data_IF_172762977708
#
_entry.id   IF_172762977708
#
_cell.length_a   1.000
_cell.length_b   1.000
_cell.length_c   1.000
_cell.angle_alpha   90.00
_cell.angle_beta   90.00
_cell.angle_gamma   90.00
#
_symmetry.space_group_name_H-M   'P 1'
#
loop_
_entity.id
_entity.type
_entity.pdbx_description
1 polymer ?
#
# COMPACT_ATOMS: atom_id res chain seq x y z
N UNK A 1 -35.54 -17.74 -0.91
CA UNK A 1 -34.27 -17.32 -0.43
C UNK A 1 -32.75 -17.24 -0.50
N UNK A 2 -31.96 -18.70 -1.03
CA UNK A 2 -30.97 -18.60 -1.25
C UNK A 2 -30.37 -18.21 -2.74
N UNK A 3 -31.20 -17.86 -3.40
CA UNK A 3 -30.82 -16.80 -4.51
C UNK A 3 -30.88 -15.28 -4.00
N UNK A 4 -31.73 -14.97 -3.04
CA UNK A 4 -30.85 -13.30 -2.90
C UNK A 4 -30.15 -13.82 -2.14
N UNK A 5 -29.91 -14.68 -0.96
CA UNK A 5 -28.13 -14.57 -0.77
C UNK A 5 -27.37 -14.19 -1.55
N UNK A 6 -27.27 -14.96 -2.45
CA UNK A 6 -26.17 -14.81 -3.09
C UNK A 6 -26.02 -13.47 -3.98
N UNK A 7 -27.01 -13.32 -4.50
CA UNK A 7 -27.15 -11.73 -5.08
C UNK A 7 -26.76 -10.69 -3.90
N UNK A 8 -26.92 -11.21 -2.30
CA UNK A 8 -26.22 -10.02 -1.32
C UNK A 8 -25.03 -10.36 -1.40
N UNK A 9 -24.46 -11.19 -1.81
CA UNK A 9 -22.43 -11.54 -1.29
C UNK A 9 -22.28 -11.41 -2.91
N UNK A 10 -22.87 -11.22 -3.52
CA UNK A 10 -21.96 -10.85 -4.76
C UNK A 10 -21.82 -8.99 -5.15
N UNK A 11 -22.98 -8.36 -4.55
CA UNK A 11 -22.93 -6.98 -4.38
C UNK A 11 -22.01 -6.50 -3.18
N UNK A 12 -21.30 -7.30 -1.98
CA UNK A 12 -21.02 -6.94 -1.43
C UNK A 12 -19.44 -6.98 -1.92
N UNK A 13 -19.32 -7.97 -2.26
CA UNK A 13 -17.93 -8.55 -2.90
C UNK A 13 -17.74 -7.85 -3.96
N UNK A 14 -18.42 -6.89 -4.66
CA UNK A 14 -18.17 -6.29 -5.61
C UNK A 14 -18.10 -4.72 -5.12
N UNK A 15 -19.12 -4.47 -4.07
CA UNK A 15 -18.81 -2.96 -3.25
C UNK A 15 -17.40 -3.30 -2.69
N UNK A 16 -16.53 -4.24 -1.81
CA UNK A 16 -15.40 -3.99 -1.32
C UNK A 16 -14.43 -3.86 -2.39
N UNK A 17 -14.11 -4.50 -3.72
CA UNK A 17 -13.43 -4.70 -5.11
C UNK A 17 -13.40 -2.85 -5.29
N UNK A 18 -14.68 -2.16 -4.80
CA UNK A 18 -14.80 -1.42 -6.13
C UNK A 18 -14.04 -0.18 -5.06
N UNK A 19 -14.51 -0.33 -3.89
CA UNK A 19 -13.90 0.32 -2.55
C UNK A 19 -12.37 0.19 -2.52
N UNK A 20 -11.76 -0.62 -2.56
CA UNK A 20 -10.13 -0.90 -2.95
C UNK A 20 -9.88 -0.29 -4.20
N UNK A 21 -9.82 -0.17 -4.75
CA UNK A 21 -9.91 0.51 -6.46
C UNK A 21 -9.96 1.82 -6.14
N UNK A 22 -11.11 2.04 -5.37
CA UNK A 22 -10.89 4.02 -4.98
C UNK A 22 -9.61 4.66 -4.16
N UNK A 23 -9.18 3.87 -3.46
CA UNK A 23 -8.83 4.28 -1.65
C UNK A 23 -7.38 3.92 -2.13
N UNK A 24 -7.04 3.47 -3.13
CA UNK A 24 -5.34 2.78 -3.87
C UNK A 24 -5.11 3.29 -4.47
N UNK A 25 -3.75 3.92 -5.28
CA UNK A 25 -3.59 3.97 -6.74
C UNK A 25 -2.47 3.36 -6.64
N UNK A 26 -2.12 2.72 -7.83
CA UNK A 26 -0.72 1.96 -8.04
C UNK A 26 -0.03 3.02 -8.77
N UNK A 27 1.57 2.79 -8.55
CA UNK A 27 2.77 3.61 -9.14
C UNK A 27 3.89 2.81 -9.39
N UNK A 28 4.35 3.01 -10.65
CA UNK A 28 5.64 2.35 -10.73
C UNK A 28 7.06 3.14 -10.70
N UNK A 29 7.94 2.88 -9.82
CA UNK A 29 8.64 3.44 -9.60
C UNK A 29 10.39 2.85 -10.47
N UNK A 30 10.66 3.37 -11.21
CA UNK A 30 12.28 3.08 -11.61
C UNK A 30 13.77 3.35 -10.55
N UNK A 31 14.83 2.71 -10.70
CA UNK A 31 15.76 3.09 -10.37
C UNK A 31 16.60 3.21 -12.01
N UNK A 32 16.81 4.73 -11.86
CA UNK A 32 17.96 5.04 -13.38
C UNK A 32 19.39 4.47 -12.67
N UNK A 33 20.06 3.66 -11.83
CA UNK A 33 21.14 3.67 -11.50
C UNK A 33 21.25 1.68 -11.85
N UNK A 34 20.50 1.44 -11.45
CA UNK A 34 20.17 -0.22 -11.67
C UNK A 34 19.30 -1.01 -12.75
N UNK A 35 18.48 -0.10 -13.23
CA UNK A 35 16.87 -0.35 -13.83
C UNK A 35 16.27 -1.24 -13.23
N UNK A 36 16.34 -1.33 -11.64
CA UNK A 36 15.19 -1.96 -11.31
C UNK A 36 13.77 -1.42 -11.24
N UNK A 37 12.97 -1.56 -11.68
CA UNK A 37 11.42 -1.20 -11.25
C UNK A 37 10.66 -2.27 -10.18
N UNK A 38 9.79 -0.88 -9.72
CA UNK A 38 9.27 -1.71 -8.27
C UNK A 38 7.68 -0.89 -8.54
N UNK A 39 6.80 -1.71 -8.51
CA UNK A 39 5.49 -1.81 -8.00
C UNK A 39 4.65 -1.03 -6.75
N UNK A 40 4.25 0.00 -6.27
CA UNK A 40 3.71 0.74 -5.43
C UNK A 40 2.68 1.11 -5.16
N UNK A 41 1.79 1.28 -3.85
CA UNK A 41 0.16 1.77 -3.91
C UNK A 41 0.58 3.11 -3.10
N UNK A 42 -0.16 3.93 -3.76
CA UNK A 42 -0.64 5.16 -3.03
C UNK A 42 -1.85 5.12 -2.33
N UNK A 43 -1.64 5.32 -0.68
CA UNK A 43 -3.33 5.69 -0.32
C UNK A 43 -3.58 4.60 0.79
N UNK A 44 -4.51 4.11 0.98
CA UNK A 44 -4.79 3.00 1.67
C UNK A 44 -4.16 1.54 1.91
N UNK A 45 -3.67 1.39 3.23
CA UNK A 45 -2.90 -0.41 3.01
C UNK A 45 -4.24 -0.94 3.33
N UNK A 46 -5.00 -1.83 2.32
CA UNK A 46 -6.04 -2.90 2.84
C UNK A 46 -5.33 -3.78 3.25
N UNK A 47 -3.92 -4.47 2.81
CA UNK A 47 -2.81 -5.85 3.07
C UNK A 47 -2.67 -5.38 4.51
N UNK A 48 -2.22 -4.16 5.16
CA UNK A 48 -1.36 -3.63 6.70
C UNK A 48 -2.83 -4.02 7.32
N UNK A 49 -4.17 -3.10 7.22
CA UNK A 49 -5.26 -3.33 7.78
C UNK A 49 -5.53 -4.75 7.95
N UNK A 50 -5.53 -5.60 7.38
CA UNK A 50 -6.16 -6.91 7.64
C UNK A 50 -5.10 -7.90 8.37
N UNK A 51 -3.73 -7.53 7.48
CA UNK A 51 -2.04 -8.63 7.49
C UNK A 51 -0.98 -7.80 8.28
N UNK A 52 -1.05 -6.58 8.99
CA UNK A 52 0.12 -5.91 9.76
C UNK A 52 1.11 -5.80 8.98
N UNK A 53 2.51 -6.59 9.35
CA UNK A 53 3.65 -6.67 8.62
C UNK A 53 3.98 -7.49 7.71
N UNK A 54 2.87 -8.45 7.07
CA UNK A 54 3.14 -9.49 6.08
C UNK A 54 3.53 -8.64 5.08
N UNK A 55 2.54 -7.60 4.52
CA UNK A 55 3.06 -6.30 3.30
C UNK A 55 4.68 -6.08 3.07
N UNK A 56 5.22 -5.92 4.36
CA UNK A 56 6.19 -5.37 4.17
C UNK A 56 7.11 -6.77 3.99
N UNK A 57 7.16 -8.06 4.21
CA UNK A 57 7.67 -9.15 4.23
C UNK A 57 8.20 -9.26 2.53
N UNK A 58 6.92 -9.53 2.25
CA UNK A 58 6.75 -9.63 0.81
C UNK A 58 7.16 -8.59 -0.02
N UNK A 59 7.33 -7.43 0.17
CA UNK A 59 8.28 -6.10 -0.47
C UNK A 59 9.12 -6.71 -0.19
N UNK A 60 10.42 -7.58 0.66
CA UNK A 60 11.55 -6.95 0.87
C UNK A 60 11.66 -5.91 1.84
N UNK A 61 11.15 -5.21 2.78
CA UNK A 61 10.75 -4.01 3.03
C UNK A 61 11.05 -4.30 4.94
N UNK A 62 12.49 -4.97 5.15
CA UNK A 62 12.89 -4.97 6.34
C UNK A 62 12.54 -4.33 7.37
N UNK A 63 12.91 -3.04 7.38
CA UNK A 63 13.11 -2.29 8.24
C UNK A 63 11.75 -1.81 8.87
N UNK A 64 10.27 -1.35 7.67
CA UNK A 64 8.79 -1.28 8.24
C UNK A 64 8.30 -2.70 8.56
N UNK A 65 9.10 -3.82 8.35
CA UNK A 65 8.36 -5.08 8.62
C UNK A 65 8.56 -4.90 10.90
N UNK A 66 10.30 -4.87 10.80
CA UNK A 66 10.64 -4.51 12.21
C UNK A 66 10.09 -3.59 13.32
N UNK A 67 9.74 -2.62 12.33
CA UNK A 67 9.01 -1.09 12.91
C UNK A 67 7.23 -1.62 13.43
N UNK A 68 6.41 -2.11 12.32
CA UNK A 68 5.22 -2.62 12.80
C UNK A 68 5.21 -3.54 13.65
N UNK A 69 6.21 -4.84 13.79
CA UNK A 69 6.09 -6.06 14.31
C UNK A 69 6.29 -5.62 15.45
N UNK A 70 6.77 -5.03 16.17
CA UNK A 70 7.14 -4.01 17.36
C UNK A 70 6.06 -3.00 17.61
N UNK A 71 5.46 -2.14 17.11
CA UNK A 71 4.52 -1.31 17.56
C UNK A 71 3.28 -2.19 17.15
N UNK A 72 2.91 -3.28 17.06
CA UNK A 72 1.89 -4.41 17.77
C UNK A 72 2.04 -5.25 18.16
N UNK A 73 3.26 -5.63 18.69
CA UNK A 73 2.91 -6.43 19.76
C UNK A 73 2.68 -4.71 21.02
N UNK A 74 3.62 -4.32 20.97
CA UNK A 74 3.00 -3.18 22.31
C UNK A 74 1.94 -2.61 22.81
N UNK A 75 1.56 -2.77 21.57
CA UNK A 75 -0.55 -1.52 21.06
C UNK A 75 -0.96 -2.49 20.90
N UNK A 76 -0.70 -4.00 21.23
CA UNK A 76 -1.98 -4.91 21.09
C UNK A 76 -2.59 -4.63 19.31
N UNK A 77 -2.12 -4.72 18.72
CA UNK A 77 -2.71 -4.78 17.18
C UNK A 77 -3.42 -3.02 16.95
N UNK A 78 -3.52 -2.53 17.53
CA UNK A 78 -3.94 -1.51 17.62
C UNK A 78 -3.46 -0.38 16.53
N UNK A 79 -1.70 -0.17 16.83
CA UNK A 79 -1.13 0.13 15.43
C UNK A 79 -1.40 0.15 14.29
N UNK A 80 -1.89 -1.27 13.66
CA UNK A 80 -2.00 -0.89 12.88
C UNK A 80 -3.28 -0.25 11.89
N UNK A 81 -4.47 0.41 12.51
CA UNK A 81 -5.16 1.13 12.40
C UNK A 81 -4.32 2.41 11.85
N UNK A 82 -3.26 2.85 11.99
CA UNK A 82 -2.53 4.18 12.01
C UNK A 82 -1.49 3.60 10.39
N UNK A 83 -0.96 2.49 10.92
CA UNK A 83 -0.06 2.12 9.62
C UNK A 83 -0.64 1.75 8.42
N UNK A 84 -1.78 1.40 8.07
CA UNK A 84 -2.62 1.45 7.37
C UNK A 84 -2.85 2.50 6.24
N UNK A 85 -2.91 3.60 6.65
CA UNK A 85 -3.08 5.14 6.60
C UNK A 85 -1.46 5.53 5.67
N UNK A 86 -0.42 5.54 6.75
CA UNK A 86 0.72 5.60 6.17
C UNK A 86 1.89 4.80 5.70
N UNK A 87 1.50 3.30 5.57
CA UNK A 87 2.93 2.81 5.35
C UNK A 87 2.93 2.30 3.85
N UNK A 88 1.79 2.80 2.82
CA UNK A 88 2.31 3.00 1.68
C UNK A 88 3.33 3.91 1.50
N UNK A 89 2.60 4.91 1.96
CA UNK A 89 3.52 6.46 1.96
C UNK A 89 4.88 6.16 2.03
N UNK A 90 5.36 6.19 2.98
CA UNK A 90 6.29 5.43 3.80
C UNK A 90 7.55 4.46 3.04
N UNK A 91 7.01 3.71 2.28
CA UNK A 91 7.41 2.85 1.73
C UNK A 91 8.36 3.14 0.17
N UNK A 92 7.23 4.15 -0.18
CA UNK A 92 7.71 5.14 -1.63
C UNK A 92 8.45 6.01 -1.19
N UNK A 93 8.27 6.93 -0.18
CA UNK A 93 9.68 7.84 0.10
C UNK A 93 11.32 7.25 0.75
N UNK A 94 10.96 6.09 1.17
CA UNK A 94 12.08 5.37 1.50
C UNK A 94 12.77 4.62 0.03
N UNK A 95 12.01 4.03 -0.65
CA UNK A 95 12.22 4.06 -2.16
C UNK A 95 13.05 5.23 -2.99
N UNK A 96 12.16 6.39 -2.93
CA UNK A 96 12.66 7.67 -3.61
C UNK A 96 14.65 8.19 -2.79
N UNK A 97 14.39 7.84 -1.47
CA UNK A 97 15.81 8.26 -0.98
C UNK A 97 16.65 6.82 -1.77
N UNK A 98 16.46 6.08 -1.86
CA UNK A 98 17.64 5.26 -2.80
C UNK A 98 17.57 5.35 -3.53
N UNK A 99 17.06 6.39 -4.48
CA UNK A 99 17.57 6.93 -5.71
C UNK A 99 16.50 6.37 -7.03
N UNK A 100 15.02 5.43 -6.49
CA UNK A 100 14.05 5.52 -7.52
C UNK A 100 13.20 6.68 -7.98
N UNK A 101 13.00 7.02 -8.69
CA UNK A 101 11.95 8.48 -9.51
C UNK A 101 10.51 7.40 -10.10
N UNK A 102 9.71 7.92 -10.49
CA UNK A 102 8.32 7.57 -11.47
C UNK A 102 8.34 7.07 -12.32
N UNK A 103 8.26 6.09 -12.72
CA UNK A 103 8.58 5.09 -14.55
C UNK A 103 7.76 6.03 -15.74
N UNK A 104 6.85 6.57 -14.98
CA UNK A 104 5.64 7.36 -15.95
C UNK A 104 5.82 8.21 -15.84
N UNK A 105 4.90 9.24 -16.46
CA UNK A 105 4.27 10.49 -16.25
C UNK A 105 2.79 10.20 -15.45
N UNK A 106 2.20 9.05 -15.45
CA UNK A 106 0.97 9.07 -14.61
C UNK A 106 1.43 8.90 -13.09
N UNK A 107 2.46 7.72 -13.32
CA UNK A 107 3.23 8.04 -11.53
C UNK A 107 3.66 9.06 -11.01
N UNK A 108 4.64 9.89 -11.99
CA UNK A 108 5.26 11.56 -11.55
C UNK A 108 3.94 11.98 -11.10
N UNK A 109 2.48 12.36 -11.89
CA UNK A 109 1.97 13.46 -11.72
C UNK A 109 0.91 12.66 -10.21
N UNK A 110 0.89 11.24 -10.12
CA UNK A 110 0.02 10.73 -8.79
C UNK A 110 0.64 10.59 -7.54
N UNK A 111 2.41 10.84 -7.48
CA UNK A 111 2.87 11.58 -6.37
C UNK A 111 3.00 12.83 -6.14
N UNK A 112 2.96 13.72 -7.01
CA UNK A 112 2.83 15.21 -6.83
C UNK A 112 1.71 15.65 -6.51
N UNK A 113 0.55 14.56 -6.90
CA UNK A 113 -0.71 15.21 -6.21
C UNK A 113 -0.85 15.17 -4.91
N UNK A 114 0.06 14.20 -4.34
CA UNK A 114 -0.42 13.37 -2.83
C UNK A 114 1.27 13.83 -1.98
N UNK A 115 1.59 14.91 -2.94
CA UNK A 115 2.87 15.98 -1.64
C UNK A 115 3.93 14.78 -1.38
N UNK A 116 4.20 13.57 -2.32
CA UNK A 116 4.96 12.81 -2.46
C UNK A 116 5.96 12.91 -3.33
N UNK A 117 7.38 13.75 -2.81
CA UNK A 117 7.86 14.40 -4.04
C UNK A 117 9.37 13.13 -4.29
N UNK A 118 9.77 13.22 -5.69
CA UNK A 118 10.69 12.70 -6.29
C UNK A 118 11.76 13.60 -6.28
#
# INVERSE_FOLDING_TARGET
MYYLNIIYFEFIILYFYLLKRTFSMKVMLKNENTGQIKQAKIGFSWTVFFFRFFPAIFRGDWKWFLIILIASMFTFRFSNLVFCFIYNKLYINDLLAQGYKAADKYSLSALQQKNIVA
#
